data_IF_326886788219
#
_entry.id   IF_326886788219
#
_cell.length_a   1.000
_cell.length_b   1.000
_cell.length_c   1.000
_cell.angle_alpha   90.00
_cell.angle_beta   90.00
_cell.angle_gamma   90.00
#
_symmetry.space_group_name_H-M   'P 1'
#
loop_
_entity.id
_entity.type
_entity.pdbx_description
1 polymer ?
#
# COMPACT_ATOMS: atom_id res chain seq x y z
N UNK A 1 13.35 45.07 -16.53
CA UNK A 1 13.07 45.09 -14.86
C UNK A 1 12.86 43.86 -13.70
N UNK A 2 13.51 44.57 -12.40
CA UNK A 2 13.98 43.57 -11.22
C UNK A 2 12.96 42.61 -11.57
N UNK A 3 11.82 43.31 -11.41
CA UNK A 3 10.45 42.69 -10.80
C UNK A 3 10.14 41.79 -12.04
N UNK A 4 10.16 41.40 -13.35
CA UNK A 4 10.16 40.44 -14.00
C UNK A 4 10.83 39.10 -13.57
N UNK A 5 12.06 39.14 -13.22
CA UNK A 5 13.27 38.62 -12.81
C UNK A 5 12.43 37.69 -11.30
N UNK A 6 12.23 38.48 -10.09
CA UNK A 6 11.33 38.06 -9.24
C UNK A 6 10.33 37.32 -9.41
N UNK A 7 9.53 38.10 -10.16
CA UNK A 7 8.41 36.81 -10.61
C UNK A 7 8.44 35.46 -10.68
N UNK A 8 9.58 35.65 -12.61
CA UNK A 8 9.90 34.72 -13.11
C UNK A 8 10.77 33.74 -12.16
N UNK A 9 11.27 34.18 -10.86
CA UNK A 9 12.12 33.21 -9.77
C UNK A 9 10.80 32.45 -8.84
N UNK A 10 9.84 33.38 -8.50
CA UNK A 10 8.46 32.69 -7.79
C UNK A 10 8.35 31.64 -8.55
N UNK A 11 7.79 32.04 -9.81
CA UNK A 11 7.03 30.86 -10.71
C UNK A 11 7.89 29.48 -10.75
N UNK A 12 9.33 29.66 -11.17
CA UNK A 12 10.14 28.51 -11.26
C UNK A 12 10.09 27.65 -9.46
N UNK A 13 10.19 28.66 -8.54
CA UNK A 13 10.37 28.30 -7.03
C UNK A 13 9.04 27.16 -6.73
N UNK A 14 7.91 27.96 -7.39
CA UNK A 14 6.84 27.10 -7.19
C UNK A 14 6.34 25.75 -8.13
N UNK A 15 7.09 25.90 -9.39
CA UNK A 15 7.32 24.60 -9.75
C UNK A 15 7.84 23.09 -9.29
N UNK A 16 9.13 24.07 -8.96
CA UNK A 16 9.92 22.99 -8.18
C UNK A 16 9.37 22.36 -6.54
N UNK A 17 9.19 23.21 -6.18
CA UNK A 17 8.28 23.08 -5.18
C UNK A 17 6.97 21.98 -4.97
N UNK A 18 6.16 22.37 -6.08
CA UNK A 18 4.89 21.17 -6.58
C UNK A 18 5.58 19.84 -6.96
N UNK A 19 6.71 19.78 -7.84
CA UNK A 19 7.08 18.69 -8.18
C UNK A 19 7.76 18.21 -7.02
N UNK A 20 8.40 18.36 -6.07
CA UNK A 20 9.15 18.02 -5.18
C UNK A 20 8.02 17.34 -4.41
N UNK A 21 6.72 18.00 -3.94
CA UNK A 21 5.80 17.42 -3.29
C UNK A 21 4.96 16.77 -3.73
N UNK A 22 4.48 16.76 -5.26
CA UNK A 22 4.09 15.22 -5.74
C UNK A 22 5.00 13.84 -5.80
N UNK A 23 6.31 14.14 -6.18
CA UNK A 23 7.42 13.02 -5.86
C UNK A 23 7.43 12.42 -4.69
N UNK A 24 7.35 13.51 -3.70
CA UNK A 24 6.94 12.78 -1.92
C UNK A 24 6.01 12.29 -1.74
N UNK A 25 5.25 12.74 -2.27
CA UNK A 25 3.13 12.46 -1.95
C UNK A 25 3.18 10.81 -2.95
N UNK A 26 3.60 11.11 -4.21
CA UNK A 26 3.70 9.83 -4.86
C UNK A 26 4.19 8.12 -4.15
N UNK A 27 5.87 8.65 -3.47
CA UNK A 27 6.36 7.75 -3.30
C UNK A 27 5.52 7.11 -1.87
N UNK A 28 5.89 8.03 -0.81
CA UNK A 28 4.44 7.77 0.33
C UNK A 28 2.72 6.93 0.35
N UNK A 29 2.54 6.70 -0.97
CA UNK A 29 1.27 6.58 -1.23
C UNK A 29 1.92 4.70 -1.42
N UNK A 30 2.60 4.77 -2.81
CA UNK A 30 2.84 3.71 -3.08
C UNK A 30 3.53 2.99 -2.23
N UNK A 31 4.21 3.05 -1.06
CA UNK A 31 5.16 2.36 0.02
C UNK A 31 3.88 1.86 0.74
N UNK A 32 3.00 2.57 0.99
CA UNK A 32 2.06 2.71 1.95
C UNK A 32 0.90 1.37 1.23
N UNK A 33 0.79 1.90 -0.27
CA UNK A 33 -0.26 0.52 -0.57
C UNK A 33 0.51 -0.75 -0.85
N UNK A 34 2.27 -0.55 -1.67
CA UNK A 34 2.42 -1.81 -1.37
C UNK A 34 3.38 -2.86 0.02
N UNK A 35 2.86 -2.21 1.25
CA UNK A 35 2.86 -2.82 2.54
C UNK A 35 2.07 -3.41 2.45
N UNK A 36 0.81 -2.89 2.38
CA UNK A 36 -0.93 -3.71 2.50
C UNK A 36 -0.66 -4.26 1.94
N UNK A 37 -0.69 -4.74 0.48
CA UNK A 37 -0.71 -5.47 0.03
C UNK A 37 0.29 -7.04 0.04
N UNK A 38 1.60 -6.31 0.27
CA UNK A 38 2.23 -7.23 0.79
C UNK A 38 1.89 -8.21 1.96
N UNK A 39 1.80 -7.22 2.92
CA UNK A 39 1.26 -8.00 4.25
C UNK A 39 -0.14 -8.74 3.92
N UNK A 40 -1.35 -8.35 2.87
CA UNK A 40 -2.44 -9.19 2.76
C UNK A 40 -1.95 -10.25 1.90
N UNK A 41 -0.92 -10.64 0.78
CA UNK A 41 0.04 -11.56 0.22
C UNK A 41 0.31 -12.84 1.37
N UNK A 42 0.92 -12.04 2.18
CA UNK A 42 1.99 -13.14 3.21
C UNK A 42 0.94 -13.56 3.80
N UNK A 43 -0.31 -12.95 4.08
CA UNK A 43 -1.31 -13.81 5.25
C UNK A 43 -1.95 -15.01 4.10
N UNK A 44 -2.47 -14.42 3.00
CA UNK A 44 -2.84 -15.93 2.11
C UNK A 44 -1.87 -16.73 1.69
N UNK A 45 -0.70 -16.52 1.59
CA UNK A 45 0.30 -17.73 1.40
C UNK A 45 0.46 -18.69 2.69
N UNK A 46 0.58 -17.74 3.78
CA UNK A 46 0.29 -18.45 4.90
C UNK A 46 -1.01 -19.69 5.01
N UNK A 47 -2.03 -18.97 4.70
CA UNK A 47 -3.39 -19.54 5.19
C UNK A 47 -3.49 -20.77 4.23
N UNK A 48 -2.81 -20.58 2.78
CA UNK A 48 -2.99 -22.00 2.04
C UNK A 48 -2.06 -22.74 2.47
N UNK A 49 -0.54 -22.57 2.67
CA UNK A 49 -0.04 -23.73 3.60
C UNK A 49 -0.74 -24.37 4.98
N UNK A 50 -1.30 -23.73 5.50
CA UNK A 50 -2.58 -24.14 6.84
C UNK A 50 -3.85 -24.91 6.82
N UNK A 51 -3.77 -25.13 5.03
CA UNK A 51 -5.24 -25.64 4.83
C UNK A 51 -5.73 -26.82 4.94
N UNK A 52 -4.74 -27.69 5.01
CA UNK A 52 -4.50 -29.10 4.95
C UNK A 52 -4.27 -29.40 6.50
N UNK A 53 -4.20 -28.56 7.64
CA UNK A 53 -3.78 -29.06 8.58
C UNK A 53 -4.64 -28.21 9.78
N UNK A 54 -5.20 -27.10 9.56
CA UNK A 54 -6.07 -26.87 10.36
C UNK A 54 -7.35 -26.49 9.97
N UNK A 55 -8.08 -25.90 10.95
CA UNK A 55 -9.69 -25.46 10.60
C UNK A 55 -9.66 -24.09 10.15
N UNK A 56 -10.79 -23.16 9.23
CA UNK A 56 -10.74 -21.93 9.16
C UNK A 56 -10.65 -21.27 10.22
N UNK A 57 -11.61 -21.23 11.14
CA UNK A 57 -11.70 -20.36 12.48
C UNK A 57 -9.65 -20.64 13.12
N UNK A 58 -8.76 -21.35 13.42
CA UNK A 58 -8.06 -20.88 13.99
C UNK A 58 -7.15 -20.79 12.59
N UNK A 59 -7.42 -20.45 11.64
CA UNK A 59 -6.48 -20.33 10.20
C UNK A 59 -7.03 -18.53 10.25
N UNK A 60 -7.98 -18.27 10.24
CA UNK A 60 -8.03 -16.96 10.41
C UNK A 60 -7.74 -15.82 11.68
N UNK A 61 -7.79 -16.45 12.66
CA UNK A 61 -6.76 -16.46 13.78
C UNK A 61 -5.95 -15.78 13.73
N UNK A 62 -5.51 -16.56 13.01
CA UNK A 62 -3.90 -16.79 13.11
C UNK A 62 -3.21 -15.99 11.95
N UNK A 63 -3.51 -15.62 10.89
CA UNK A 63 -3.48 -15.11 9.64
C UNK A 63 -4.30 -14.00 9.63
N UNK A 64 -4.94 -13.20 10.47
CA UNK A 64 -5.40 -12.15 10.24
C UNK A 64 -6.99 -12.11 8.95
N UNK A 65 -6.62 -13.12 8.49
CA UNK A 65 -7.96 -13.26 7.35
C UNK A 65 -9.05 -13.48 7.91
N UNK A 66 -10.58 -13.16 6.86
CA UNK A 66 -11.83 -12.98 7.67
C UNK A 66 -12.42 -14.85 7.47
N UNK A 67 -13.28 -15.03 8.18
CA UNK A 67 -13.70 -16.46 7.78
C UNK A 67 -14.14 -16.89 6.38
N UNK A 68 -14.83 -15.60 5.51
CA UNK A 68 -14.87 -15.96 4.17
C UNK A 68 -13.63 -16.48 3.10
N UNK A 69 -12.77 -15.40 3.49
CA UNK A 69 -11.66 -15.71 2.79
C UNK A 69 -10.77 -16.57 2.68
N UNK A 70 -11.33 -17.36 3.89
CA UNK A 70 -10.43 -18.67 4.22
C UNK A 70 -11.12 -19.50 3.92
N UNK A 71 -12.86 -19.68 3.74
CA UNK A 71 -13.61 -20.63 3.24
C UNK A 71 -13.52 -20.27 1.53
N UNK A 72 -13.40 -19.26 0.97
CA UNK A 72 -12.66 -19.04 -0.41
C UNK A 72 -11.73 -19.85 -0.79
N UNK A 73 -10.55 -19.43 0.35
CA UNK A 73 -9.13 -20.04 -0.31
C UNK A 73 -8.98 -21.45 -0.30
N UNK A 74 -9.97 -22.36 0.73
CA UNK A 74 -10.47 -23.91 0.68
C UNK A 74 -11.72 -23.94 -0.40
N UNK A 75 -11.92 -23.47 -0.72
CA UNK A 75 -12.69 -23.42 -2.00
C UNK A 75 -14.64 -24.47 -1.47
N UNK A 76 -14.85 -23.58 -0.39
CA UNK A 76 -15.84 -23.85 0.61
C UNK A 76 -17.24 -23.06 0.08
#
# INVERSE_FOLDING_TARGET
>A
MKWLRDEEMAIKTAERRGERRGEKRGREKGIKEGIKEGEKQKAIAIAKNLLDILDNQTISKKTGLTMEEVEELRGL
#
